data_IF_474479317395
#
_entry.id   IF_474479317395
#
_cell.length_a   1.000
_cell.length_b   1.000
_cell.length_c   1.000
_cell.angle_alpha   90.00
_cell.angle_beta   90.00
_cell.angle_gamma   90.00
#
_symmetry.space_group_name_H-M   'P 1'
#
loop_
_entity.id
_entity.type
_entity.pdbx_description
1 polymer ?
#
# COMPACT_ATOMS: atom_id res chain seq x y z
N UNK A 1 2.45 -2.21 18.34
CA UNK A 1 2.77 -2.26 17.03
C UNK A 1 1.55 -2.12 16.20
N UNK A 2 0.01 -2.90 16.82
CA UNK A 2 -0.56 -3.38 15.99
C UNK A 2 -1.34 -2.03 15.88
N UNK A 3 -1.53 -1.22 17.33
CA UNK A 3 -2.80 -0.36 17.54
C UNK A 3 -1.95 1.09 17.00
N UNK A 4 -0.65 1.20 16.77
CA UNK A 4 0.33 2.01 16.33
C UNK A 4 -0.07 2.68 14.81
N UNK A 5 -0.67 1.70 13.46
CA UNK A 5 -1.20 1.35 12.82
C UNK A 5 -2.00 2.39 12.61
N UNK A 6 -3.23 2.17 13.47
CA UNK A 6 -4.13 2.67 13.70
C UNK A 6 -4.18 4.49 13.98
N UNK A 7 -3.43 4.93 14.39
CA UNK A 7 -3.38 6.30 14.51
C UNK A 7 -3.13 6.76 13.49
N UNK A 8 -2.46 6.25 12.47
CA UNK A 8 -2.07 6.84 11.09
C UNK A 8 -3.46 7.22 10.03
N UNK A 9 -4.34 6.27 10.51
CA UNK A 9 -5.50 6.76 9.97
C UNK A 9 -6.58 7.60 10.60
N UNK A 10 -6.05 7.87 12.07
CA UNK A 10 -7.25 8.97 12.48
C UNK A 10 -6.06 10.55 11.71
N UNK A 11 -5.35 10.49 11.09
CA UNK A 11 -5.30 11.55 10.33
C UNK A 11 -5.56 11.66 9.21
N UNK A 12 -6.69 12.43 8.99
CA UNK A 12 -7.15 13.07 7.59
C UNK A 12 -6.64 13.19 6.54
N UNK A 13 -6.18 12.53 5.69
CA UNK A 13 -5.23 12.36 4.71
C UNK A 13 -4.96 13.54 3.65
N UNK A 14 -6.50 14.31 3.64
CA UNK A 14 -6.84 15.73 3.14
C UNK A 14 -6.08 16.95 3.60
N UNK A 15 -5.23 16.77 4.61
CA UNK A 15 -4.91 17.62 5.61
C UNK A 15 -3.44 17.67 5.02
N UNK A 16 -3.04 16.31 4.64
CA UNK A 16 -1.79 16.04 3.94
C UNK A 16 -1.25 16.67 2.60
N UNK A 17 -2.43 17.00 2.06
CA UNK A 17 -2.40 17.64 0.66
C UNK A 17 -1.54 18.28 0.54
N UNK A 18 -2.04 19.59 0.99
CA UNK A 18 -0.78 20.96 1.35
C UNK A 18 0.67 20.68 1.32
N UNK A 19 0.98 20.22 2.15
CA UNK A 19 2.33 20.22 2.86
C UNK A 19 3.10 19.35 1.57
N UNK A 20 2.28 18.24 1.25
CA UNK A 20 3.06 17.59 0.31
C UNK A 20 2.89 17.99 -1.20
N UNK A 21 1.94 18.68 -1.74
CA UNK A 21 1.92 19.68 -2.81
C UNK A 21 3.29 20.70 -2.53
N UNK A 22 3.24 20.98 -1.49
CA UNK A 22 4.47 22.31 -0.86
C UNK A 22 5.68 21.79 -1.30
N UNK A 23 6.20 20.02 -1.07
CA UNK A 23 7.57 19.60 -0.95
C UNK A 23 7.86 18.94 -2.06
N UNK A 24 6.59 18.68 -3.24
CA UNK A 24 6.88 17.99 -4.06
C UNK A 24 6.69 18.84 -5.56
N UNK A 25 6.54 19.89 -5.40
CA UNK A 25 6.46 21.27 -6.26
C UNK A 25 8.46 21.61 -5.66
N UNK A 26 9.15 21.49 -4.68
CA UNK A 26 10.02 21.51 -4.41
C UNK A 26 11.08 20.53 -5.14
N UNK A 27 10.50 19.80 -4.80
CA UNK A 27 11.57 18.45 -5.61
C UNK A 27 11.36 18.10 -6.86
N UNK A 28 10.28 18.76 -7.74
CA UNK A 28 9.87 18.67 -8.89
C UNK A 28 9.32 17.32 -9.28
N UNK A 29 8.26 16.14 -8.38
CA UNK A 29 7.87 15.31 -8.79
C UNK A 29 6.50 15.82 -8.87
N UNK A 30 5.92 17.25 -8.56
CA UNK A 30 4.64 17.99 -9.13
C UNK A 30 4.48 17.85 -10.87
N UNK A 31 3.54 17.02 -11.79
CA UNK A 31 3.17 17.13 -12.67
C UNK A 31 3.54 16.05 -12.92
N UNK A 32 4.05 14.37 -12.01
CA UNK A 32 4.86 13.17 -12.53
C UNK A 32 3.99 11.82 -11.74
N UNK A 33 3.59 10.77 -12.34
CA UNK A 33 3.18 9.59 -12.34
C UNK A 33 3.79 9.26 -10.84
N UNK A 34 5.44 9.59 -10.52
CA UNK A 34 6.22 9.02 -10.06
C UNK A 34 5.76 9.89 -8.57
N UNK A 35 5.24 10.68 -8.57
CA UNK A 35 5.11 11.94 -6.97
C UNK A 35 3.36 10.77 -6.59
N UNK A 36 2.74 10.64 -7.53
CA UNK A 36 1.83 9.51 -6.60
C UNK A 36 2.25 8.41 -6.77
N UNK A 37 3.05 7.51 -7.25
CA UNK A 37 3.63 6.01 -6.59
C UNK A 37 4.11 6.17 -5.45
N UNK A 38 4.39 7.34 -5.01
CA UNK A 38 5.24 7.27 -3.90
C UNK A 38 4.03 7.44 -2.43
N UNK A 39 2.96 8.57 -2.93
CA UNK A 39 2.10 8.99 -2.26
C UNK A 39 0.79 7.37 -1.76
N UNK A 40 0.74 6.82 -2.96
CA UNK A 40 -0.62 5.81 -2.56
C UNK A 40 -0.08 4.47 -1.85
N UNK A 41 1.39 4.05 -1.88
CA UNK A 41 1.61 3.19 -1.02
C UNK A 41 1.82 3.71 0.36
N UNK A 42 2.32 5.07 0.52
CA UNK A 42 2.10 5.62 2.01
C UNK A 42 0.71 5.44 2.90
N UNK A 43 -0.05 5.78 1.92
CA UNK A 43 -1.86 5.57 2.21
C UNK A 43 -2.23 3.98 2.19
N UNK A 44 -2.14 3.31 1.48
CA UNK A 44 -2.41 1.64 1.30
C UNK A 44 -1.39 0.65 2.06
N UNK A 45 -0.26 0.58 2.43
CA UNK A 45 0.76 -0.19 3.27
C UNK A 45 0.40 -0.76 4.30
N UNK A 46 -0.04 0.92 5.01
CA UNK A 46 -0.56 0.70 6.66
C UNK A 46 -2.15 -0.49 6.52
N UNK A 47 -3.05 -0.26 5.59
CA UNK A 47 -4.22 -1.24 5.31
C UNK A 47 -3.87 -2.39 4.88
N UNK A 48 -2.78 -2.51 3.99
CA UNK A 48 -2.26 -3.68 3.66
C UNK A 48 -1.47 -4.58 4.77
N UNK A 49 -0.65 -4.06 5.37
CA UNK A 49 -0.10 -4.56 6.50
C UNK A 49 -0.85 -5.31 8.05
N UNK A 50 -2.09 -4.48 7.94
CA UNK A 50 -3.22 -4.88 8.75
C UNK A 50 -3.69 -6.02 8.61
N UNK A 51 -4.46 -6.31 7.32
CA UNK A 51 -4.99 -7.27 6.83
C UNK A 51 -4.52 -8.65 6.54
N UNK A 52 -3.00 -8.65 6.04
CA UNK A 52 -2.05 -9.64 6.03
C UNK A 52 -1.90 -9.80 7.66
N UNK A 53 -1.57 -9.11 8.62
CA UNK A 53 -0.96 -9.54 9.92
C UNK A 53 -2.34 -10.50 10.85
N UNK A 54 -3.37 -9.93 10.08
CA UNK A 54 -4.74 -10.73 10.64
C UNK A 54 -4.62 -12.13 9.62
N UNK A 55 -4.20 -12.59 8.24
CA UNK A 55 -3.95 -13.77 8.05
C UNK A 55 -2.72 -14.41 8.52
N UNK A 56 -1.33 -13.76 8.47
CA UNK A 56 -0.49 -14.72 9.38
C UNK A 56 -0.57 -15.22 9.95
N UNK A 57 -1.22 -14.62 11.22
CA UNK A 57 -1.91 -15.16 12.48
C UNK A 57 -2.65 -16.09 12.62
N UNK A 58 -3.41 -16.12 11.83
CA UNK A 58 -3.83 -18.10 11.04
C UNK A 58 -3.10 -18.83 10.77
N UNK A 59 -1.91 -18.62 10.26
CA UNK A 59 -1.00 -20.01 10.16
C UNK A 59 -0.82 -20.67 11.28
N UNK A 60 -0.72 -21.73 11.41
CA UNK A 60 -0.62 -22.51 12.51
C UNK A 60 1.56 -22.95 12.39
N UNK A 61 1.78 -21.90 14.03
CA UNK A 61 2.91 -22.04 14.47
C UNK A 61 4.29 -23.02 13.95
N UNK A 62 2.99 -24.38 14.09
CA UNK A 62 3.75 -26.06 13.86
C UNK A 62 4.09 -25.69 12.71
N UNK A 63 3.85 -25.47 11.56
CA UNK A 63 4.36 -25.14 10.33
C UNK A 63 5.81 -25.33 10.20
N UNK A 64 5.88 -23.59 10.73
CA UNK A 64 7.16 -23.01 11.00
C UNK A 64 8.27 -24.18 11.09
N UNK A 65 7.91 -24.24 12.36
CA UNK A 65 8.72 -25.03 13.76
C UNK A 65 9.07 -26.13 12.73
N UNK A 66 8.17 -26.79 12.04
CA UNK A 66 8.45 -28.51 11.12
C UNK A 66 10.07 -27.59 10.30
N UNK A 67 9.96 -26.66 9.62
CA UNK A 67 9.96 -26.24 8.37
C UNK A 67 11.85 -25.56 9.17
N UNK A 68 11.77 -25.71 9.95
CA UNK A 68 13.12 -25.31 11.38
C UNK A 68 13.58 -26.45 11.24
N UNK A 69 13.10 -27.22 12.08
CA UNK A 69 13.34 -28.58 12.04
C UNK A 69 13.76 -29.71 11.14
N UNK A 70 13.57 -29.56 9.71
CA UNK A 70 13.57 -29.85 8.32
C UNK A 70 15.08 -29.21 7.99
N UNK A 71 15.58 -28.16 8.87
CA UNK A 71 16.94 -27.58 8.37
C UNK A 71 16.84 -26.20 7.31
N UNK A 72 15.58 -25.64 7.42
CA UNK A 72 15.35 -24.51 6.82
C UNK A 72 15.63 -23.41 7.61
N UNK A 73 16.78 -22.39 7.53
CA UNK A 73 17.05 -21.23 7.74
C UNK A 73 15.37 -20.57 7.90
N UNK A 74 15.30 -19.26 8.60
CA UNK A 74 14.45 -18.32 9.21
C UNK A 74 13.90 -17.47 7.51
N UNK A 75 14.93 -17.39 6.75
CA UNK A 75 14.35 -16.94 5.22
C UNK A 75 13.74 -17.80 4.18
N UNK A 76 13.86 -19.71 4.46
CA UNK A 76 14.09 -20.01 3.85
C UNK A 76 12.20 -20.91 4.06
N UNK A 77 11.85 -20.62 5.69
CA UNK A 77 10.78 -20.60 6.32
C UNK A 77 9.85 -19.77 5.39
N UNK A 78 10.11 -18.63 5.16
CA UNK A 78 9.55 -17.59 5.27
C UNK A 78 8.97 -17.69 3.50
N UNK A 79 10.24 -18.23 2.69
CA UNK A 79 9.45 -18.36 1.17
C UNK A 79 8.84 -19.55 0.49
N UNK A 80 9.27 -21.21 1.74
CA UNK A 80 8.52 -21.72 1.00
C UNK A 80 7.32 -22.25 1.96
N UNK A 81 7.37 -21.98 2.88
CA UNK A 81 6.08 -22.27 3.80
C UNK A 81 5.32 -21.34 4.47
N UNK A 82 5.65 -19.96 4.80
CA UNK A 82 4.52 -18.59 4.95
C UNK A 82 3.91 -17.82 3.72
N UNK A 83 5.41 -17.73 3.14
CA UNK A 83 4.67 -17.19 1.57
C UNK A 83 3.57 -17.82 0.62
N UNK A 84 4.17 -19.22 0.26
CA UNK A 84 3.01 -19.62 -0.52
C UNK A 84 1.64 -20.19 -0.22
N UNK A 85 1.45 -20.42 1.64
CA UNK A 85 0.25 -20.13 2.05
C UNK A 85 -0.59 -19.27 2.18
N UNK A 86 0.06 -17.68 2.11
CA UNK A 86 -0.42 -16.59 2.35
C UNK A 86 -0.45 -16.00 0.93
N UNK A 87 -0.46 -16.48 0.29
CA UNK A 87 -0.65 -16.08 -1.72
C UNK A 87 -2.28 -15.73 -2.17
N UNK A 88 -3.43 -16.72 -1.56
CA UNK A 88 -4.71 -16.08 -1.11
C UNK A 88 -5.02 -14.86 -0.65
N UNK A 89 -4.19 -14.68 0.57
CA UNK A 89 -4.66 -13.46 1.07
C UNK A 89 -3.85 -12.28 0.46
N UNK A 90 -2.59 -12.10 -0.25
CA UNK A 90 -1.86 -11.26 -0.80
C UNK A 90 -2.92 -11.34 -2.23
N UNK A 91 -3.18 -11.86 -2.82
CA UNK A 91 -3.97 -11.78 -3.70
C UNK A 91 -5.40 -10.87 -3.39
N UNK A 92 -6.19 -11.50 -2.61
CA UNK A 92 -7.17 -10.50 -2.20
C UNK A 92 -6.79 -9.01 -1.44
N UNK A 93 -5.35 -9.11 -0.97
CA UNK A 93 -4.93 -7.66 -0.27
C UNK A 93 -5.15 -6.76 -1.45
N UNK A 94 -3.94 -7.54 -2.87
CA UNK A 94 -3.24 -6.59 -3.42
C UNK A 94 -4.80 -5.84 -4.65
N UNK A 95 -5.90 -6.97 -3.98
CA UNK A 95 -7.24 -6.37 -5.12
C UNK A 95 -7.67 -4.91 -4.61
N UNK A 96 -7.57 -5.37 -3.29
CA UNK A 96 -8.32 -4.66 -2.31
C UNK A 96 -7.17 -2.88 -2.27
N UNK A 97 -6.45 -3.05 -1.86
CA UNK A 97 -5.18 -1.88 -2.22
C UNK A 97 -4.93 -1.16 -3.67
N UNK A 98 -5.23 -1.94 -5.05
CA UNK A 98 -5.56 -1.80 -6.07
C UNK A 98 -6.98 -1.01 -6.38
N UNK A 99 -7.85 -1.24 -5.76
CA UNK A 99 -9.11 -0.23 -5.84
C UNK A 99 -9.20 1.04 -5.45
N UNK A 100 -8.40 1.05 -3.80
CA UNK A 100 -8.06 1.83 -3.28
C UNK A 100 -6.85 2.90 -3.83
N UNK A 101 -5.99 2.80 -4.39
CA UNK A 101 -5.37 3.42 -5.26
C UNK A 101 -5.92 3.73 -7.02
N UNK A 102 -7.22 2.97 -7.61
CA UNK A 102 -7.49 3.70 -8.67
C UNK A 102 -8.76 4.69 -8.46
N UNK A 103 -9.25 4.57 -7.36
CA UNK A 103 -10.18 5.24 -6.75
C UNK A 103 -9.82 6.83 -6.13
N UNK A 104 -8.36 6.92 -6.10
CA UNK A 104 -8.26 7.72 -5.93
C UNK A 104 -8.17 9.12 -6.52
N UNK A 105 -8.34 9.77 -6.09
CA UNK A 105 -8.63 11.02 -6.83
C UNK A 105 -8.40 12.46 -6.47
N UNK A 106 -7.96 12.87 -4.77
CA UNK A 106 -7.35 13.95 -4.70
C UNK A 106 -6.14 14.36 -4.63
N UNK A 107 -5.34 13.62 -4.97
CA UNK A 107 -3.86 13.30 -4.96
C UNK A 107 -3.18 13.87 -6.58
N UNK A 108 -3.97 12.98 -7.11
CA UNK A 108 -4.13 12.78 -8.50
C UNK A 108 -4.64 14.01 -9.31
N UNK A 109 -6.11 15.06 -8.88
CA UNK A 109 -6.37 16.01 -9.40
C UNK A 109 -5.35 17.66 -8.77
N UNK A 110 -4.51 17.06 -7.46
CA UNK A 110 -3.41 18.05 -6.90
C UNK A 110 -2.07 18.27 -7.76
N UNK A 111 -1.68 16.91 -8.11
CA UNK A 111 -0.17 16.95 -8.09
C UNK A 111 -0.65 16.69 -10.25
N UNK A 112 -0.96 16.27 -10.81
CA UNK A 112 -0.72 16.19 -12.36
C UNK A 112 -1.58 17.79 -12.73
N UNK A 113 -1.02 17.84 -13.61
CA UNK A 113 -1.68 19.24 -14.94
C UNK A 113 -1.86 18.88 -15.95
N UNK A 114 -0.90 18.00 -16.71
CA UNK A 114 -1.23 17.64 -18.13
C UNK A 114 -1.76 16.42 -18.43
N UNK A 115 -2.60 16.52 -19.29
CA UNK A 115 -4.06 15.93 -19.75
C UNK A 115 -3.22 14.44 -20.31
N UNK A 116 -2.20 14.24 -20.81
CA UNK A 116 -1.27 13.05 -21.36
C UNK A 116 -1.25 11.99 -20.10
N UNK A 117 -1.35 12.80 -18.70
CA UNK A 117 -0.93 12.08 -17.65
C UNK A 117 -1.80 11.36 -16.34
N UNK A 118 -3.20 12.07 -16.74
CA UNK A 118 -4.47 11.97 -16.01
C UNK A 118 -4.75 9.95 -15.86
N UNK A 119 -4.87 10.06 -14.29
CA UNK A 119 -5.41 8.98 -13.86
C UNK A 119 -7.16 8.51 -14.26
N UNK A 120 -7.62 8.03 -14.59
CA UNK A 120 -9.08 7.64 -14.83
C UNK A 120 -9.69 8.78 -14.24
N UNK A 121 -10.25 8.45 -12.32
CA UNK A 121 -10.52 8.95 -11.34
C UNK A 121 -10.40 10.63 -11.96
N UNK A 122 -9.32 11.22 -12.13
CA UNK A 122 -9.30 12.71 -12.23
C UNK A 122 -9.55 13.17 -13.43
N UNK A 123 -9.26 12.32 -14.64
CA UNK A 123 -9.64 12.32 -15.85
C UNK A 123 -11.01 12.65 -16.26
N UNK A 124 -12.20 11.71 -15.91
CA UNK A 124 -13.19 12.25 -16.12
C UNK A 124 -14.09 13.48 -15.50
N UNK A 125 -13.59 14.08 -15.00
CA UNK A 125 -13.82 15.77 -13.99
C UNK A 125 -13.04 16.82 -15.44
N UNK A 126 -12.14 16.50 -16.17
CA UNK A 126 -11.92 17.06 -17.12
C UNK A 126 -12.45 16.88 -18.74
N UNK A 127 -13.47 16.18 -18.54
CA UNK A 127 -14.60 16.01 -19.78
C UNK A 127 -15.43 16.75 -19.80
#
# INVERSE_FOLDING_TARGET
LSSSILLIYLVPMIVLVIPLYAVFSQLGLRNSLVGLLIVYPATTVPVALYMLQGYFRGIPAELEEAGVMDGLSRLGVIWKITLPLALPALASVSLYVFMIAWNEFLFAFMFLDDPGIFTLSRGVVSL
#
